data_IF_073875017147
#
_entry.id   IF_073875017147
#
_cell.length_a   1.000
_cell.length_b   1.000
_cell.length_c   1.000
_cell.angle_alpha   90.00
_cell.angle_beta   90.00
_cell.angle_gamma   90.00
#
_symmetry.space_group_name_H-M   'P 1'
#
loop_
_entity.id
_entity.type
_entity.pdbx_description
1 polymer ?
#
# COMPACT_ATOMS: atom_id res chain seq x y z
N UNK A 1 -1.75 -20.58 12.97
CA UNK A 1 -2.35 -18.30 12.65
C UNK A 1 -1.98 -18.50 11.64
N UNK A 2 -3.27 -17.98 10.71
CA UNK A 2 -3.41 -17.70 9.20
C UNK A 2 -2.65 -16.18 9.16
N UNK A 3 -1.79 -16.03 8.32
CA UNK A 3 -1.15 -14.64 8.20
C UNK A 3 -1.63 -14.02 7.00
N UNK A 4 -2.44 -12.98 7.33
CA UNK A 4 -2.89 -12.32 6.13
C UNK A 4 -1.84 -11.25 5.43
N UNK A 5 -1.55 -11.44 4.55
CA UNK A 5 -0.83 -10.60 3.92
C UNK A 5 -2.04 -9.25 3.56
N UNK A 6 -1.08 -8.11 4.56
CA UNK A 6 -1.79 -6.46 4.47
C UNK A 6 -1.32 -6.17 3.32
N UNK A 7 -1.78 -5.76 2.55
CA UNK A 7 -1.77 -5.20 0.80
C UNK A 7 -1.93 -3.77 1.46
N UNK A 8 -0.72 -2.92 0.99
CA UNK A 8 -0.66 -1.58 0.73
C UNK A 8 -0.41 -1.23 -0.27
N UNK A 9 -1.44 0.17 -0.54
CA UNK A 9 -1.32 0.79 -2.02
C UNK A 9 0.09 1.03 -1.84
N UNK A 10 0.93 0.66 -3.46
CA UNK A 10 2.23 1.28 -3.21
C UNK A 10 2.54 2.51 -3.90
N UNK A 11 1.96 3.56 -3.06
CA UNK A 11 2.24 5.24 -3.43
C UNK A 11 3.72 5.34 -3.05
N UNK A 12 4.84 5.34 -4.06
CA UNK A 12 5.81 6.13 -3.81
C UNK A 12 6.27 7.13 -3.47
N UNK A 13 5.97 7.57 -2.26
CA UNK A 13 6.40 8.62 -1.78
C UNK A 13 7.76 8.83 -0.84
N UNK A 14 8.15 9.86 -0.64
CA UNK A 14 9.55 9.93 -0.71
C UNK A 14 10.09 9.55 0.66
N UNK A 15 10.91 8.50 0.59
CA UNK A 15 11.37 8.12 2.79
C UNK A 15 11.80 9.26 2.87
N UNK A 16 11.54 10.07 3.78
CA UNK A 16 12.11 11.35 4.58
C UNK A 16 12.38 11.20 6.04
N UNK A 17 13.62 11.34 6.54
CA UNK A 17 14.26 11.11 7.17
C UNK A 17 13.98 12.35 8.46
N UNK A 18 14.58 12.50 9.82
CA UNK A 18 13.73 13.54 10.95
C UNK A 18 14.48 14.80 10.57
N UNK A 19 15.56 14.96 9.96
CA UNK A 19 16.53 15.79 9.23
C UNK A 19 16.02 16.77 8.18
N UNK A 20 14.94 15.56 7.01
CA UNK A 20 14.92 15.94 6.42
C UNK A 20 13.52 17.30 6.52
N UNK A 21 12.69 16.48 7.38
CA UNK A 21 11.36 17.04 7.84
C UNK A 21 11.99 18.46 8.76
N UNK A 22 12.88 18.53 9.60
CA UNK A 22 13.04 19.70 10.46
C UNK A 22 13.94 20.82 9.20
N UNK A 23 14.63 20.37 7.68
CA UNK A 23 15.07 21.30 7.03
C UNK A 23 13.91 22.05 6.38
N UNK A 24 12.93 20.61 6.05
CA UNK A 24 11.82 21.56 5.02
C UNK A 24 11.06 22.48 5.74
N UNK A 25 10.74 22.74 7.17
CA UNK A 25 9.99 23.55 7.63
C UNK A 25 10.39 24.78 7.42
N UNK A 26 12.07 25.09 7.13
CA UNK A 26 12.85 26.05 7.06
C UNK A 26 13.69 26.27 5.62
N UNK A 27 13.19 25.51 4.54
CA UNK A 27 13.76 25.24 3.83
C UNK A 27 14.85 25.93 3.07
N UNK A 28 15.78 25.05 4.20
CA UNK A 28 17.36 25.41 4.20
C UNK A 28 17.64 24.95 2.83
N UNK A 29 17.76 23.83 2.31
CA UNK A 29 18.52 23.28 1.12
C UNK A 29 17.00 23.38 -0.27
N UNK A 30 16.38 23.78 -0.17
CA UNK A 30 15.15 24.12 -1.44
C UNK A 30 14.31 22.65 -1.07
N UNK A 31 14.22 21.86 -2.53
CA UNK A 31 13.15 20.99 -2.34
C UNK A 31 13.64 19.24 -2.17
N UNK A 32 13.24 18.90 -0.87
CA UNK A 32 13.28 18.22 -0.14
C UNK A 32 12.46 16.78 -0.68
N UNK A 33 11.87 16.92 -1.52
CA UNK A 33 10.71 15.91 -1.83
C UNK A 33 11.07 15.77 -3.43
N UNK A 34 11.75 14.62 -3.53
CA UNK A 34 11.26 13.85 -5.21
C UNK A 34 10.49 13.08 -5.02
N UNK A 35 9.49 12.84 -6.10
CA UNK A 35 8.38 11.94 -6.02
C UNK A 35 9.17 11.09 -7.46
N UNK A 36 8.70 9.74 -7.37
CA UNK A 36 9.37 8.85 -8.54
C UNK A 36 8.02 8.77 -9.04
N UNK A 37 7.63 8.63 -9.92
CA UNK A 37 6.49 8.36 -11.33
C UNK A 37 6.98 6.98 -11.76
N UNK A 38 6.29 6.25 -12.12
CA UNK A 38 6.51 5.05 -13.12
C UNK A 38 6.87 5.84 -14.60
N UNK A 39 7.76 5.48 -15.08
CA UNK A 39 8.77 5.45 -16.56
C UNK A 39 6.84 5.28 -17.75
N UNK A 40 6.29 4.44 -17.28
CA UNK A 40 5.77 3.63 -17.89
C UNK A 40 4.14 3.65 -17.88
N UNK A 41 3.15 4.67 -18.13
CA UNK A 41 1.74 4.26 -17.31
C UNK A 41 0.97 3.40 -17.57
N UNK A 42 0.91 2.24 -18.85
CA UNK A 42 1.03 0.95 -18.62
C UNK A 42 1.10 0.06 -17.73
N UNK A 43 2.23 0.11 -17.37
CA UNK A 43 2.81 -0.48 -16.30
C UNK A 43 2.00 -0.08 -14.88
N UNK A 44 1.78 1.16 -14.78
CA UNK A 44 1.05 1.89 -13.56
C UNK A 44 -0.22 1.11 -13.39
N UNK A 45 -1.33 1.42 -14.67
CA UNK A 45 -2.22 1.27 -14.94
C UNK A 45 -2.46 -0.73 -14.24
N UNK A 46 -1.46 -1.38 -15.04
CA UNK A 46 -1.36 -3.04 -14.87
C UNK A 46 -1.13 -3.04 -13.20
N UNK A 47 -0.43 -2.71 -12.61
CA UNK A 47 0.08 -2.57 -10.81
C UNK A 47 -1.35 -2.13 -10.48
N UNK A 48 -2.03 -1.12 -10.70
CA UNK A 48 -3.03 -0.63 -9.93
C UNK A 48 -4.22 -1.35 -10.22
N UNK A 49 -4.52 -2.21 -11.14
CA UNK A 49 -5.91 -3.11 -11.43
C UNK A 49 -5.34 -4.26 -10.62
N UNK A 50 -4.23 -4.90 -10.60
CA UNK A 50 -3.35 -5.98 -9.68
C UNK A 50 -3.86 -5.88 -8.47
N UNK A 51 -3.32 -4.42 -7.37
CA UNK A 51 -3.80 -3.92 -6.32
C UNK A 51 -4.84 -4.22 -5.96
N UNK A 52 -6.16 -3.61 -6.76
CA UNK A 52 -7.51 -3.31 -6.69
C UNK A 52 -8.31 -5.28 -6.42
N UNK A 53 -7.58 -5.74 -7.38
CA UNK A 53 -8.10 -7.24 -7.29
C UNK A 53 -7.79 -8.17 -6.27
N UNK A 54 -6.76 -8.12 -5.83
CA UNK A 54 -5.79 -8.53 -4.80
C UNK A 54 -6.52 -7.95 -3.06
N UNK A 55 -6.82 -6.86 -3.29
CA UNK A 55 -7.88 -6.48 -2.41
C UNK A 55 -9.07 -7.00 -2.05
N UNK A 56 -9.78 -7.20 -3.22
CA UNK A 56 -11.00 -8.17 -2.99
C UNK A 56 -10.78 -9.55 -2.71
N UNK A 57 -9.82 -10.09 -3.52
CA UNK A 57 -9.50 -11.27 -3.22
C UNK A 57 -9.32 -11.56 -1.95
N UNK A 58 -8.09 -10.64 -0.71
CA UNK A 58 -8.30 -11.01 0.25
C UNK A 58 -9.70 -10.44 1.42
N UNK A 59 -10.51 -9.48 0.97
CA UNK A 59 -12.07 -9.52 1.48
C UNK A 59 -12.48 -10.98 1.36
N UNK A 60 -13.00 -11.40 0.40
CA UNK A 60 -13.06 -12.90 0.20
C UNK A 60 -13.04 -13.77 1.01
N UNK A 61 -11.73 -13.93 0.82
CA UNK A 61 -11.23 -14.90 1.67
C UNK A 61 -10.92 -15.07 3.18
N UNK A 62 -10.90 -13.77 3.69
CA UNK A 62 -11.28 -13.44 5.20
C UNK A 62 -12.94 -13.63 5.02
N UNK A 63 -13.47 -13.19 4.96
CA UNK A 63 -15.23 -13.52 4.70
C UNK A 63 -15.71 -14.96 4.60
N UNK A 64 -14.70 -16.16 3.95
CA UNK A 64 -15.10 -17.51 4.13
C UNK A 64 -14.19 -17.89 5.04
N UNK A 65 -13.59 -17.91 5.62
CA UNK A 65 -12.82 -18.01 7.16
C UNK A 65 -13.73 -17.46 8.20
N UNK A 66 -14.26 -16.64 8.19
CA UNK A 66 -15.40 -16.15 9.30
C UNK A 66 -16.50 -17.01 9.12
N UNK A 67 -16.71 -17.25 7.51
CA UNK A 67 -18.00 -18.10 8.00
C UNK A 67 -17.75 -19.79 8.46
N UNK A 68 -16.41 -20.14 8.00
CA UNK A 68 -15.77 -21.75 7.92
C UNK A 68 -16.31 -21.83 9.50
N UNK A 69 -15.52 -20.50 10.24
CA UNK A 69 -15.20 -20.55 11.42
C UNK A 69 -17.05 -20.49 12.46
N UNK A 70 -18.35 -19.65 11.76
CA UNK A 70 -19.34 -19.87 12.25
C UNK A 70 -19.94 -21.56 12.15
N UNK A 71 -19.96 -21.64 11.16
CA UNK A 71 -20.34 -23.17 10.88
C UNK A 71 -19.77 -24.00 11.57
N UNK A 72 -18.11 -24.18 11.56
CA UNK A 72 -17.75 -25.07 12.91
C UNK A 72 -18.37 -24.76 14.32
N UNK A 73 -18.87 -23.90 14.78
CA UNK A 73 -19.59 -23.38 16.04
C UNK A 73 -20.70 -24.14 16.58
N UNK A 74 -21.36 -24.32 15.59
CA UNK A 74 -22.72 -24.77 15.54
C UNK A 74 -22.97 -26.12 15.31
#
# INVERSE_FOLDING_TARGET
>A
MKKYTKFRSSFRFPRTSFLTGAGSAFNIAGNYYRFTFPENAAEADAKALEADWNAIGNDLRRAMASFDEIVQRD
#
